data_IF_819641554725
#
_entry.id   IF_819641554725
#
_cell.length_a   1.000
_cell.length_b   1.000
_cell.length_c   1.000
_cell.angle_alpha   90.00
_cell.angle_beta   90.00
_cell.angle_gamma   90.00
#
_symmetry.space_group_name_H-M   'P 1'
#
loop_
_entity.id
_entity.type
_entity.pdbx_description
1 polymer ?
#
# COMPACT_ATOMS: atom_id res chain seq x y z
N UNK A 1 16.08 -22.88 22.54
CA UNK A 1 16.30 -23.50 21.31
C UNK A 1 16.29 -22.80 20.44
N UNK A 2 16.16 -23.27 19.05
CA UNK A 2 16.52 -22.31 17.39
C UNK A 2 14.56 -21.99 16.69
N UNK A 3 14.00 -21.11 16.45
CA UNK A 3 13.70 -21.18 15.34
C UNK A 3 13.83 -21.78 13.97
N UNK A 4 13.13 -22.28 13.54
CA UNK A 4 12.80 -23.34 12.39
C UNK A 4 11.70 -23.06 11.61
N UNK A 5 11.96 -22.91 10.29
CA UNK A 5 11.53 -22.49 9.35
C UNK A 5 10.73 -23.55 8.53
N UNK A 6 9.57 -22.93 8.40
CA UNK A 6 8.45 -24.27 7.80
C UNK A 6 8.48 -24.09 6.49
N UNK A 7 8.59 -24.52 5.56
CA UNK A 7 8.18 -24.36 4.00
C UNK A 7 7.22 -25.57 3.65
N UNK A 8 5.99 -24.92 2.56
CA UNK A 8 5.42 -25.67 2.02
C UNK A 8 6.05 -26.88 1.01
N UNK A 9 5.75 -28.07 1.71
CA UNK A 9 6.15 -28.92 0.44
C UNK A 9 5.49 -29.81 -0.59
N UNK A 10 5.84 -29.86 -1.44
CA UNK A 10 6.00 -30.30 -2.70
C UNK A 10 5.98 -32.22 -3.07
N UNK A 11 5.22 -33.42 -3.21
CA UNK A 11 5.43 -34.66 -3.48
C UNK A 11 6.81 -34.91 -3.45
N UNK A 12 8.03 -35.77 -2.97
CA UNK A 12 9.03 -36.31 -3.56
C UNK A 12 10.14 -35.26 -2.54
N UNK A 13 9.87 -34.18 -2.04
CA UNK A 13 10.71 -33.31 -1.15
C UNK A 13 10.58 -33.71 0.32
N UNK A 14 11.57 -33.67 0.91
CA UNK A 14 11.94 -33.90 2.67
C UNK A 14 11.99 -32.13 2.99
N UNK A 15 11.45 -31.94 4.82
CA UNK A 15 11.46 -30.90 4.80
C UNK A 15 13.04 -30.34 4.96
N UNK A 16 13.73 -31.65 5.71
CA UNK A 16 15.36 -31.02 5.74
C UNK A 16 16.06 -30.59 4.79
N UNK A 17 15.87 -31.39 3.56
CA UNK A 17 16.33 -30.93 2.20
C UNK A 17 16.10 -29.48 2.12
N UNK A 18 14.65 -29.11 2.30
CA UNK A 18 13.93 -28.01 1.72
C UNK A 18 14.63 -26.83 2.68
N UNK A 19 15.15 -27.18 3.60
CA UNK A 19 15.92 -26.11 4.72
C UNK A 19 17.48 -25.65 3.96
N UNK A 20 18.09 -26.87 3.89
CA UNK A 20 19.31 -26.86 3.96
C UNK A 20 19.28 -25.96 2.40
N UNK A 21 18.38 -26.23 1.39
CA UNK A 21 18.69 -25.70 0.08
C UNK A 21 18.38 -24.07 0.21
N UNK A 22 17.31 -23.75 1.19
CA UNK A 22 16.92 -22.34 1.33
C UNK A 22 17.82 -21.72 2.03
N UNK A 23 18.95 -22.63 3.47
CA UNK A 23 19.75 -21.92 4.20
C UNK A 23 20.74 -21.24 2.85
N UNK A 24 21.60 -21.85 2.54
CA UNK A 24 22.44 -22.19 1.32
C UNK A 24 22.03 -20.90 0.16
N UNK A 25 20.95 -20.74 -0.35
CA UNK A 25 20.31 -19.67 -0.99
C UNK A 25 20.50 -18.48 -0.23
N UNK A 26 20.06 -18.34 0.89
CA UNK A 26 19.93 -16.93 1.58
C UNK A 26 21.02 -16.68 1.71
N UNK A 27 22.48 -17.50 2.62
CA UNK A 27 23.53 -17.22 3.11
C UNK A 27 24.46 -16.52 1.84
N UNK A 28 24.44 -17.24 0.41
CA UNK A 28 24.47 -17.06 -0.25
C UNK A 28 24.41 -15.32 -1.06
N UNK A 29 23.33 -15.41 -1.28
CA UNK A 29 22.06 -14.21 -2.07
C UNK A 29 21.59 -13.05 -1.42
N UNK A 30 21.07 -13.60 -0.36
CA UNK A 30 20.28 -12.32 0.48
C UNK A 30 21.03 -10.99 1.07
N UNK A 31 22.48 -10.64 0.83
CA UNK A 31 23.49 -9.76 0.96
C UNK A 31 23.20 -8.84 -0.47
N UNK A 32 23.30 -9.58 -1.31
CA UNK A 32 23.23 -9.20 -2.77
C UNK A 32 22.01 -8.59 -3.41
N UNK A 33 21.20 -8.68 -2.40
CA UNK A 33 19.59 -7.70 -2.82
C UNK A 33 20.11 -6.35 -2.09
N UNK A 34 19.74 -5.49 -3.70
CA UNK A 34 19.97 -4.26 -3.95
C UNK A 34 18.60 -3.25 -2.84
N UNK A 35 19.02 -2.76 -1.93
CA UNK A 35 17.74 -2.08 -1.39
C UNK A 35 17.56 -0.55 -2.00
N UNK A 36 16.12 -0.82 -2.83
CA UNK A 36 15.72 -0.09 -3.25
C UNK A 36 14.98 1.19 -2.01
N UNK A 37 14.73 1.57 -1.10
CA UNK A 37 13.90 1.97 -0.23
C UNK A 37 15.54 3.24 0.22
N UNK A 38 15.49 4.55 0.08
CA UNK A 38 16.49 5.86 0.50
C UNK A 38 16.59 5.63 1.86
N UNK A 39 17.75 5.50 2.26
CA UNK A 39 18.32 5.37 3.86
C UNK A 39 17.27 6.66 4.57
N UNK A 40 16.87 7.89 4.17
CA UNK A 40 15.90 9.24 4.92
C UNK A 40 14.56 7.75 5.23
N UNK A 41 14.12 7.09 4.29
CA UNK A 41 12.58 6.72 4.85
C UNK A 41 12.74 5.69 5.15
N UNK A 42 13.72 4.55 5.19
CA UNK A 42 13.96 3.40 6.47
C UNK A 42 14.63 3.70 7.91
N UNK A 43 15.32 5.19 7.85
CA UNK A 43 15.52 5.78 9.17
C UNK A 43 14.69 6.55 10.19
N UNK A 44 13.73 7.21 9.31
CA UNK A 44 12.09 7.81 9.27
C UNK A 44 11.41 6.78 9.67
N UNK A 45 11.02 5.58 9.14
CA UNK A 45 10.21 4.17 9.63
C UNK A 45 10.99 3.16 10.47
N UNK A 46 12.22 3.35 11.00
CA UNK A 46 12.64 2.38 11.37
C UNK A 46 13.19 1.31 11.32
N UNK A 47 12.97 0.88 9.78
CA UNK A 47 13.08 -0.35 9.45
C UNK A 47 14.56 -0.91 9.04
N UNK A 48 14.97 -2.10 8.95
CA UNK A 48 15.60 -3.21 8.72
C UNK A 48 16.03 -2.79 7.16
N UNK A 49 17.81 -2.97 7.13
CA UNK A 49 18.01 -3.32 5.81
C UNK A 49 17.35 -4.57 4.76
N UNK A 50 16.95 -4.35 3.68
CA UNK A 50 16.12 -5.36 3.07
C UNK A 50 17.26 -6.89 2.88
N UNK A 51 18.04 -7.00 2.66
CA UNK A 51 19.18 -8.52 2.61
C UNK A 51 18.85 -8.59 4.28
N UNK A 52 19.41 -7.95 5.07
CA UNK A 52 18.89 -8.46 6.18
C UNK A 52 17.72 -8.84 6.85
N UNK A 53 16.54 -8.07 6.49
CA UNK A 53 14.77 -8.70 5.95
C UNK A 53 14.93 -9.99 6.06
N UNK A 54 15.53 -10.39 4.77
CA UNK A 54 14.85 -11.19 3.77
C UNK A 54 15.81 -12.92 4.56
N UNK A 55 17.13 -12.38 4.82
CA UNK A 55 17.61 -13.30 5.53
C UNK A 55 16.96 -14.03 7.25
N UNK A 56 16.48 -12.86 7.98
CA UNK A 56 15.92 -12.72 9.52
C UNK A 56 14.36 -13.57 8.89
N UNK A 57 13.82 -13.17 7.99
CA UNK A 57 12.40 -13.63 7.84
C UNK A 57 12.61 -15.23 8.00
N UNK A 58 13.45 -15.69 7.24
CA UNK A 58 13.68 -17.61 6.81
C UNK A 58 14.64 -18.22 7.93
N UNK A 59 15.27 -16.90 8.49
CA UNK A 59 16.36 -17.73 9.95
C UNK A 59 16.34 -16.81 10.87
N UNK A 60 15.89 -16.36 11.81
CA UNK A 60 15.80 -15.74 12.72
C UNK A 60 16.45 -16.05 13.89
N UNK A 61 17.40 -15.12 14.29
CA UNK A 61 17.87 -14.84 15.99
C UNK A 61 17.17 -15.35 16.86
N UNK A 62 15.89 -14.39 17.04
CA UNK A 62 15.25 -14.72 17.71
C UNK A 62 13.72 -13.84 17.47
N UNK A 63 12.40 -14.20 18.36
CA UNK A 63 11.39 -13.77 17.65
C UNK A 63 11.13 -12.19 17.49
N UNK A 64 11.68 -11.52 17.91
CA UNK A 64 11.76 -9.63 17.78
C UNK A 64 12.43 -9.22 16.80
N UNK A 65 13.43 -9.86 16.11
CA UNK A 65 14.42 -9.54 15.13
C UNK A 65 13.44 -10.17 13.54
N UNK A 66 12.44 -11.12 13.99
CA UNK A 66 11.55 -11.87 13.07
C UNK A 66 10.83 -11.06 12.50
N UNK A 67 9.99 -10.51 13.75
CA UNK A 67 9.25 -9.50 13.26
C UNK A 67 9.05 -8.31 13.06
N UNK A 68 10.54 -7.83 13.45
CA UNK A 68 11.06 -6.61 12.72
C UNK A 68 10.76 -6.89 11.13
N UNK A 69 11.64 -7.87 10.94
CA UNK A 69 11.42 -8.60 9.26
C UNK A 69 10.47 -8.55 8.62
N UNK A 70 9.64 -9.11 9.53
CA UNK A 70 8.25 -9.08 8.53
C UNK A 70 7.53 -7.62 8.56
N UNK A 71 7.94 -6.46 9.58
CA UNK A 71 7.02 -5.43 9.43
C UNK A 71 8.11 -4.67 8.26
N UNK A 72 9.19 -5.09 7.55
CA UNK A 72 10.14 -4.53 6.83
C UNK A 72 9.31 -4.98 5.73
N UNK A 73 9.34 -6.52 5.57
CA UNK A 73 8.93 -7.07 3.73
C UNK A 73 7.51 -6.39 3.75
N UNK A 74 6.61 -6.21 5.05
CA UNK A 74 5.27 -6.06 4.77
C UNK A 74 4.89 -4.75 4.13
N UNK A 75 5.85 -3.80 4.66
CA UNK A 75 6.04 -2.07 4.50
C UNK A 75 6.39 -2.31 2.99
N UNK A 76 7.53 -3.14 2.36
CA UNK A 76 7.88 -3.01 1.20
C UNK A 76 6.55 -3.36 0.04
N UNK A 77 5.51 -4.32 0.72
CA UNK A 77 4.47 -4.49 -0.20
C UNK A 77 3.77 -3.60 -0.62
N UNK A 78 3.08 -2.93 0.61
CA UNK A 78 2.10 -1.91 0.60
C UNK A 78 2.81 -0.21 -0.14
N UNK A 79 4.32 -0.45 0.37
CA UNK A 79 4.55 1.03 -0.31
C UNK A 79 4.76 0.39 -2.00
N UNK A 80 5.45 -0.76 -2.33
CA UNK A 80 5.20 -0.74 -3.85
C UNK A 80 3.50 -0.80 -4.75
N UNK A 81 2.39 -1.02 -3.39
CA UNK A 81 1.08 -1.15 -4.30
C UNK A 81 0.57 0.26 -4.22
N UNK A 82 0.86 1.06 -3.10
CA UNK A 82 0.52 2.42 -2.93
C UNK A 82 0.76 3.11 -4.32
N UNK A 83 2.34 2.87 -4.33
CA UNK A 83 3.22 4.09 -5.77
C UNK A 83 2.67 3.33 -6.44
N UNK A 84 2.54 1.84 -6.94
CA UNK A 84 1.89 1.91 -8.21
C UNK A 84 0.59 2.47 -9.02
N UNK A 85 -0.28 2.72 -7.75
CA UNK A 85 -1.75 2.65 -7.58
C UNK A 85 -1.26 4.29 -7.78
N UNK A 86 -1.03 5.20 -6.96
CA UNK A 86 -0.45 6.88 -7.08
C UNK A 86 0.04 6.60 -8.42
N UNK A 87 1.50 6.30 -8.88
CA UNK A 87 1.36 6.37 -10.25
C UNK A 87 0.17 6.61 -11.97
N UNK A 88 -0.31 5.37 -11.09
CA UNK A 88 -1.75 4.71 -12.48
C UNK A 88 -2.53 6.48 -12.42
N UNK A 89 -3.13 6.49 -11.07
CA UNK A 89 -3.80 7.81 -10.83
C UNK A 89 -3.03 8.79 -11.13
N UNK A 90 -2.39 9.44 -11.19
CA UNK A 90 -1.77 10.65 -11.75
C UNK A 90 -1.31 10.42 -13.51
N UNK A 91 -0.92 9.27 -13.76
CA UNK A 91 -0.76 9.13 -15.47
C UNK A 91 -2.20 9.28 -16.18
N UNK A 92 -3.52 8.64 -15.58
CA UNK A 92 -4.79 9.01 -15.73
C UNK A 92 -5.24 10.62 -15.77
N UNK A 93 -5.03 11.37 -14.62
CA UNK A 93 -5.33 12.74 -14.52
C UNK A 93 -4.27 13.48 -15.66
N UNK A 94 -3.29 13.14 -15.68
CA UNK A 94 -2.26 13.96 -16.71
C UNK A 94 -2.66 12.94 -18.30
N UNK A 95 -3.42 12.16 -18.63
CA UNK A 95 -4.14 11.72 -20.41
C UNK A 95 -4.94 12.03 -20.49
N UNK A 96 -5.66 12.85 -19.53
CA UNK A 96 -7.31 13.21 -19.77
C UNK A 96 -7.20 14.21 -19.14
N UNK A 97 -7.82 15.42 -19.84
CA UNK A 97 -7.73 16.58 -19.41
C UNK A 97 -9.72 16.29 -18.61
N UNK A 98 -9.70 16.64 -17.10
CA UNK A 98 -10.69 16.59 -17.04
C UNK A 98 -11.46 18.00 -17.12
N UNK A 99 -12.76 17.81 -17.78
CA UNK A 99 -13.63 18.53 -17.96
C UNK A 99 -14.46 19.56 -16.34
N UNK A 100 -14.06 20.73 -16.40
CA UNK A 100 -14.10 21.59 -14.81
C UNK A 100 -15.82 22.01 -15.40
N UNK A 101 -16.73 21.92 -14.63
CA UNK A 101 -17.93 21.40 -14.20
C UNK A 101 -18.79 22.81 -12.80
N UNK A 102 -19.11 23.68 -13.71
CA UNK A 102 -19.53 24.78 -12.42
C UNK A 102 -21.28 24.47 -12.37
N UNK A 103 -21.64 23.42 -11.08
CA UNK A 103 -23.08 23.43 -10.50
C UNK A 103 -23.51 25.02 -10.47
N UNK A 104 -24.86 24.56 -11.21
CA UNK A 104 -25.66 26.02 -10.66
C UNK A 104 -26.17 26.16 -9.75
N UNK A 105 -25.97 26.88 -9.21
CA UNK A 105 -26.19 26.88 -7.32
C UNK A 105 -27.80 27.09 -6.93
N UNK A 106 -28.49 27.86 -7.78
CA UNK A 106 -30.24 27.86 -7.98
C UNK A 106 -30.84 25.93 -7.91
N UNK A 107 -29.58 25.30 -9.06
CA UNK A 107 -30.88 24.56 -9.30
C UNK A 107 -30.15 23.06 -8.51
N UNK A 108 -29.43 23.64 -7.77
CA UNK A 108 -29.37 22.08 -6.71
C UNK A 108 -29.67 23.12 -5.15
N UNK A 109 -29.84 24.28 -4.75
CA UNK A 109 -30.78 24.70 -4.04
C UNK A 109 -32.59 24.16 -3.68
N UNK A 110 -32.82 24.25 -5.36
CA UNK A 110 -34.38 23.79 -5.49
C UNK A 110 -34.35 22.46 -5.24
N UNK A 111 -33.25 21.49 -6.01
CA UNK A 111 -33.11 19.87 -5.19
C UNK A 111 -32.99 19.58 -3.82
N UNK A 112 -32.58 20.40 -3.04
CA UNK A 112 -32.02 20.64 -2.18
C UNK A 112 -32.96 20.45 -0.54
N UNK A 113 -34.01 21.80 -1.37
CA UNK A 113 -35.17 21.83 -0.42
C UNK A 113 -36.18 20.58 -0.93
N UNK A 114 -36.08 20.12 -2.28
CA UNK A 114 -37.42 18.95 -2.68
C UNK A 114 -37.09 17.54 -1.63
N UNK A 115 -36.44 17.80 -0.78
CA UNK A 115 -35.96 16.72 -0.08
C UNK A 115 -36.86 16.56 0.83
N UNK A 116 -37.59 15.26 1.45
CA UNK A 116 -38.42 14.98 2.33
C UNK A 116 -37.31 15.25 4.19
N UNK A 117 -36.41 15.11 3.70
CA UNK A 117 -35.64 14.86 4.93
C UNK A 117 -34.38 16.12 4.96
N UNK A 118 -33.68 16.51 5.87
CA UNK A 118 -32.44 17.59 5.89
C UNK A 118 -31.19 16.45 5.68
N UNK A 119 -30.31 16.93 5.13
CA UNK A 119 -28.91 16.12 4.59
C UNK A 119 -28.36 16.31 6.18
N UNK A 120 -27.75 14.98 6.20
CA UNK A 120 -26.75 15.09 7.68
C UNK A 120 -25.00 15.57 7.65
N UNK A 121 -25.06 15.83 8.17
CA UNK A 121 -23.97 16.95 8.37
C UNK A 121 -22.66 15.81 7.45
N UNK A 122 -22.47 14.79 7.38
CA UNK A 122 -21.51 13.81 6.91
C UNK A 122 -22.20 13.96 5.07
N UNK A 123 -23.46 13.51 4.70
CA UNK A 123 -23.66 13.96 3.15
C UNK A 123 -23.22 15.71 2.83
N UNK A 124 -24.00 16.76 3.63
CA UNK A 124 -23.37 18.06 3.27
C UNK A 124 -21.61 18.67 3.31
N UNK A 125 -20.93 17.86 4.17
CA UNK A 125 -19.29 17.71 3.41
C UNK A 125 -19.01 16.97 2.09
N UNK A 126 -19.86 15.45 2.20
CA UNK A 126 -19.60 14.81 0.96
C UNK A 126 -19.75 15.76 -0.43
N UNK A 127 -21.12 16.62 -0.40
CA UNK A 127 -21.12 17.30 -1.45
C UNK A 127 -20.93 18.75 -1.71
N UNK A 128 -20.09 19.34 -0.90
CA UNK A 128 -19.45 20.53 -0.79
C UNK A 128 -17.61 20.03 -1.61
N UNK A 129 -17.42 18.73 -0.93
CA UNK A 129 -15.89 18.25 -1.34
C UNK A 129 -16.28 17.76 -3.25
N UNK A 130 -17.34 16.61 -3.59
CA UNK A 130 -17.91 16.54 -4.70
C UNK A 130 -18.28 17.85 -5.84
N UNK A 131 -18.64 19.08 -5.15
CA UNK A 131 -18.86 20.06 -6.04
C UNK A 131 -17.34 21.34 -6.31
N UNK A 132 -16.72 21.03 -5.43
CA UNK A 132 -15.04 21.70 -5.22
C UNK A 132 -14.39 20.62 -6.32
N UNK A 133 -14.40 19.26 -6.25
CA UNK A 133 -13.64 18.63 -7.31
C UNK A 133 -13.98 18.53 -8.57
N UNK A 134 -15.44 18.74 -9.09
CA UNK A 134 -15.81 18.54 -10.38
C UNK A 134 -15.37 19.91 -10.83
N UNK A 135 -15.13 21.25 -10.00
CA UNK A 135 -14.48 22.54 -10.86
C UNK A 135 -12.94 22.68 -11.08
N UNK A 136 -12.87 21.21 -10.63
CA UNK A 136 -11.08 21.18 -11.42
C UNK A 136 -10.74 20.61 -12.87
N UNK A 137 -9.64 20.58 -13.22
CA UNK A 137 -9.38 20.38 -14.57
C UNK A 137 -8.72 18.96 -14.64
N UNK A 138 -8.77 18.58 -13.18
CA UNK A 138 -8.28 16.97 -13.18
C UNK A 138 -9.50 16.11 -12.60
N UNK A 139 -9.41 14.95 -13.29
CA UNK A 139 -10.19 14.23 -13.76
C UNK A 139 -10.95 13.86 -11.91
N UNK A 140 -11.59 14.24 -11.28
CA UNK A 140 -12.45 13.59 -10.20
C UNK A 140 -12.14 11.88 -9.91
N UNK A 141 -11.34 11.27 -9.30
CA UNK A 141 -11.64 9.77 -8.55
C UNK A 141 -11.93 9.84 -7.03
N UNK A 142 -13.29 9.84 -6.73
CA UNK A 142 -13.88 9.60 -5.13
C UNK A 142 -14.41 8.59 -5.60
N UNK A 143 -14.52 7.45 -4.60
CA UNK A 143 -15.24 6.24 -3.78
C UNK A 143 -16.02 6.94 -2.93
N UNK A 144 -17.37 7.21 -3.04
CA UNK A 144 -18.57 7.28 -2.18
C UNK A 144 -18.96 6.03 -2.06
N UNK A 145 -18.73 5.99 0.12
CA UNK A 145 -18.91 5.11 0.50
C UNK A 145 -20.08 5.33 1.87
N UNK A 146 -20.89 4.33 2.20
CA UNK A 146 -22.18 4.43 2.76
C UNK A 146 -22.01 4.31 4.27
#
# INVERSE_FOLDING_TARGET
GRLVPLYPLTQGLRPRQVRKLMKEVVDQWAWQVEDFLPSALKERSNLLELPQAIAQAHYPEDEAVKDRARVRLAFDELFLLQLGMLGRKRNWQESQPGNPFTAKAAVLDTFLKSLPFELTAAQQRVLKELLADLQKSQPMCRLLQV
#
